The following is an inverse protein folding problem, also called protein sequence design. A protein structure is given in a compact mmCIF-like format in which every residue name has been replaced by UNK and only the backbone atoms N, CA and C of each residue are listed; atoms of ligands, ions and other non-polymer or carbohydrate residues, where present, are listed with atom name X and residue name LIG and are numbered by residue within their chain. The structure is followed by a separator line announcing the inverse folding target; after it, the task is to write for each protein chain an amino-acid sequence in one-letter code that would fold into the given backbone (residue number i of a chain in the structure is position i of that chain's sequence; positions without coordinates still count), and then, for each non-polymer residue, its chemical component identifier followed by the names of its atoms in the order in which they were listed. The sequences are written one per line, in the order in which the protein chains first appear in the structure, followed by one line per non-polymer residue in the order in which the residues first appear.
data_IF_457616578940
#
_entry.id   IF_457616578940
#
_cell.length_a   1.000
_cell.length_b   1.000
_cell.length_c   1.000
_cell.angle_alpha   90.00
_cell.angle_beta   90.00
_cell.angle_gamma   90.00
#
_symmetry.space_group_name_H-M   'P 1'
#
loop_
_entity.id
_entity.type
_entity.pdbx_description
1 polymer ?
#
# COMPACT_ATOMS: atom_id res chain seq x y z
N UNK A 1 34.88 39.69 -61.64
CA UNK A 1 35.34 39.85 -60.33
C UNK A 1 34.65 40.43 -59.62
N UNK A 2 34.49 39.31 -58.22
CA UNK A 2 34.95 39.81 -56.86
C UNK A 2 33.63 40.49 -56.05
N UNK A 3 32.66 39.51 -55.29
CA UNK A 3 32.27 40.79 -54.53
C UNK A 3 33.12 41.51 -53.60
N UNK A 4 32.67 42.10 -52.31
CA UNK A 4 31.99 41.48 -51.49
C UNK A 4 32.27 42.85 -50.25
N UNK A 5 30.90 43.19 -49.57
CA UNK A 5 30.11 43.95 -48.16
C UNK A 5 30.84 44.40 -47.33
N UNK A 6 30.11 45.56 -47.19
CA UNK A 6 30.19 45.89 -45.60
C UNK A 6 28.65 46.01 -44.94
N UNK A 7 27.91 45.04 -44.44
CA UNK A 7 27.77 45.23 -43.02
C UNK A 7 27.24 46.29 -42.39
N UNK A 8 25.81 45.96 -42.34
CA UNK A 8 24.89 46.80 -41.60
C UNK A 8 24.43 46.32 -39.66
N UNK A 9 25.23 46.71 -38.89
CA UNK A 9 25.12 46.98 -37.72
C UNK A 9 23.36 46.82 -37.71
N UNK A 10 22.86 46.00 -37.23
CA UNK A 10 21.26 45.99 -36.64
C UNK A 10 21.16 45.01 -35.58
N UNK A 11 21.45 45.53 -34.29
CA UNK A 11 21.22 44.90 -33.07
C UNK A 11 19.80 44.26 -33.36
N UNK A 12 19.50 42.97 -33.51
CA UNK A 12 17.87 42.85 -32.86
C UNK A 12 18.50 41.52 -31.72
N UNK A 13 17.46 42.07 -30.97
CA UNK A 13 17.35 41.09 -29.10
C UNK A 13 16.38 40.24 -29.97
N UNK A 14 16.81 38.97 -30.42
CA UNK A 14 16.00 37.68 -30.36
C UNK A 14 16.52 36.92 -29.12
N UNK A 15 15.80 37.18 -27.99
CA UNK A 15 15.71 36.65 -26.85
C UNK A 15 15.33 35.09 -27.22
N UNK A 16 16.38 34.40 -27.87
CA UNK A 16 16.89 32.77 -27.70
C UNK A 16 16.97 32.43 -26.23
N UNK A 17 15.90 32.50 -25.24
CA UNK A 17 16.00 31.60 -24.34
C UNK A 17 15.80 30.24 -25.23
N UNK A 18 17.03 30.01 -25.09
CA UNK A 18 17.61 28.11 -25.25
C UNK A 18 17.24 27.88 -23.87
N UNK A 19 16.15 27.27 -23.59
CA UNK A 19 16.24 26.67 -22.41
C UNK A 19 16.49 25.33 -23.05
N UNK A 20 17.61 24.70 -22.89
CA UNK A 20 18.39 24.11 -22.66
C UNK A 20 19.18 23.91 -21.44
N UNK A 21 18.20 23.41 -20.53
CA UNK A 21 18.62 22.80 -19.36
C UNK A 21 17.68 21.69 -18.77
N UNK A 22 17.44 20.14 -19.15
CA UNK A 22 18.49 18.96 -18.62
C UNK A 22 17.90 19.10 -16.70
N UNK A 23 16.64 18.42 -16.87
CA UNK A 23 16.47 17.47 -16.38
C UNK A 23 14.81 17.50 -16.52
N UNK A 24 14.07 16.64 -17.14
CA UNK A 24 13.00 16.06 -17.12
C UNK A 24 12.69 15.60 -16.10
N UNK A 25 12.39 16.21 -14.92
CA UNK A 25 11.44 15.86 -13.85
C UNK A 25 10.84 14.49 -14.25
N UNK A 26 11.04 13.05 -13.61
CA UNK A 26 10.38 12.21 -14.21
C UNK A 26 8.62 12.31 -14.14
N UNK A 27 7.81 12.15 -15.14
CA UNK A 27 7.06 13.05 -14.57
C UNK A 27 5.62 11.65 -14.12
N UNK A 28 6.46 11.85 -12.31
CA UNK A 28 5.63 11.38 -11.13
C UNK A 28 4.14 11.97 -10.85
N UNK A 29 3.18 11.03 -11.18
CA UNK A 29 1.59 11.59 -10.73
C UNK A 29 1.40 11.00 -9.46
N UNK A 30 1.50 11.99 -8.00
CA UNK A 30 1.35 11.17 -6.50
C UNK A 30 -0.40 10.96 -6.54
N UNK A 31 -0.01 9.49 -6.69
CA UNK A 31 -1.09 8.79 -6.24
C UNK A 31 -1.94 8.45 -4.80
N UNK A 32 -1.02 9.03 -3.82
CA UNK A 32 -1.43 9.01 -2.35
C UNK A 32 0.02 9.79 -2.00
N UNK A 33 -0.68 11.20 -1.36
CA UNK A 33 0.61 11.49 -0.66
C UNK A 33 1.25 11.09 0.18
N UNK A 34 2.28 11.18 1.30
CA UNK A 34 2.75 10.83 1.98
C UNK A 34 2.29 11.30 3.56
N UNK A 35 1.73 10.31 3.92
CA UNK A 35 0.65 10.37 5.51
C UNK A 35 0.72 9.16 6.10
N UNK A 36 0.18 8.93 7.40
CA UNK A 36 -0.25 7.92 8.01
C UNK A 36 -0.87 7.09 7.05
N UNK A 37 -1.18 5.55 7.56
CA UNK A 37 -1.84 4.98 6.48
C UNK A 37 -3.29 5.33 7.75
N UNK A 38 -4.49 4.31 6.93
CA UNK A 38 -5.38 5.11 7.29
C UNK A 38 -5.83 4.59 8.27
N UNK A 39 -5.46 2.77 9.23
CA UNK A 39 -5.68 2.10 10.58
C UNK A 39 -4.98 2.78 11.11
N UNK A 40 -5.52 2.66 12.46
CA UNK A 40 -4.82 2.62 14.01
C UNK A 40 -5.48 1.98 14.73
N UNK A 41 -4.23 1.10 15.26
CA UNK A 41 -4.79 -0.08 16.26
C UNK A 41 -4.43 1.02 18.22
N UNK A 42 -5.66 1.48 18.20
CA UNK A 42 -5.92 2.31 19.51
C UNK A 42 -5.60 1.51 21.28
N UNK A 43 -6.38 0.47 21.19
CA UNK A 43 -5.90 -0.53 21.80
C UNK A 43 -6.03 -2.14 21.62
N UNK A 44 -5.68 -2.97 22.75
CA UNK A 44 -5.60 -4.23 22.41
C UNK A 44 -6.00 -4.62 23.99
N UNK A 45 -6.95 -5.66 24.36
CA UNK A 45 -7.44 -6.19 25.11
C UNK A 45 -7.40 -7.46 25.58
N UNK A 46 -6.88 -8.27 26.25
CA UNK A 46 -7.20 -9.93 26.13
C UNK A 46 -7.74 -10.28 27.56
N UNK A 47 -8.63 -11.08 27.38
CA UNK A 47 -9.31 -11.83 28.44
C UNK A 47 -8.36 -13.43 28.13
N UNK A 48 -7.48 -14.15 29.45
CA UNK A 48 -7.09 -15.16 29.45
C UNK A 48 -8.14 -15.92 29.57
N UNK A 49 -8.76 -15.87 30.32
CA UNK A 49 -9.78 -17.07 30.65
C UNK A 49 -11.15 -17.43 29.64
N UNK A 50 -11.08 -16.05 28.73
CA UNK A 50 -12.41 -16.64 27.36
C UNK A 50 -11.18 -17.28 26.37
N UNK A 51 -9.98 -17.10 26.18
CA UNK A 51 -9.19 -16.52 24.84
C UNK A 51 -10.07 -15.46 24.03
N UNK A 52 -9.95 -14.37 24.77
CA UNK A 52 -10.74 -13.30 24.07
C UNK A 52 -10.44 -12.48 23.71
N UNK A 53 -9.94 -11.64 22.70
CA UNK A 53 -9.30 -10.40 22.19
C UNK A 53 -10.37 -9.43 21.77
N UNK A 54 -10.07 -8.13 22.36
CA UNK A 54 -10.88 -6.89 21.93
C UNK A 54 -10.27 -5.69 21.63
N UNK A 55 -10.19 -5.41 20.22
CA UNK A 55 -9.22 -4.66 19.71
C UNK A 55 -9.98 -2.89 19.29
N UNK A 56 -9.57 -2.14 19.91
CA UNK A 56 -10.17 -1.13 19.32
C UNK A 56 -9.61 -0.43 18.66
N UNK A 57 -10.01 0.00 16.77
CA UNK A 57 -9.17 0.79 15.54
C UNK A 57 -10.15 1.74 15.16
N UNK A 58 -9.44 2.92 14.73
CA UNK A 58 -10.05 3.68 13.99
C UNK A 58 -9.67 3.66 12.52
N UNK A 59 -10.45 3.15 11.73
CA UNK A 59 -10.55 2.98 10.15
C UNK A 59 -10.91 4.18 9.61
N UNK A 60 -10.65 4.04 8.30
CA UNK A 60 -11.76 4.83 7.45
C UNK A 60 -12.83 4.49 7.04
N UNK A 61 -13.82 5.49 6.83
CA UNK A 61 -15.24 4.94 6.63
C UNK A 61 -15.95 4.84 5.14
N UNK A 62 -16.13 4.05 4.48
CA UNK A 62 -16.91 2.95 5.26
C UNK A 62 -15.58 1.50 5.51
N UNK A 63 -15.79 0.69 6.72
CA UNK A 63 -14.83 -0.51 7.13
C UNK A 63 -15.68 -1.20 7.05
N UNK A 64 -15.06 -2.56 6.78
CA UNK A 64 -16.11 -3.97 6.97
C UNK A 64 -15.15 -4.79 7.17
N UNK A 65 -15.39 -6.24 7.24
CA UNK A 65 -14.77 -7.30 7.76
C UNK A 65 -15.07 -8.10 6.33
N UNK A 66 -13.24 -8.67 6.13
CA UNK A 66 -13.77 -10.10 5.25
C UNK A 66 -14.52 -11.38 5.41
N UNK A 67 -14.36 -11.43 6.88
CA UNK A 67 -14.70 -12.88 7.48
C UNK A 67 -16.05 -13.08 8.31
N UNK A 68 -16.51 -11.71 8.11
CA UNK A 68 -18.31 -11.85 9.11
C UNK A 68 -17.84 -11.91 10.01
N UNK A 69 -16.80 -11.08 10.49
CA UNK A 69 -16.50 -10.77 12.21
C UNK A 69 -17.71 -9.82 12.75
N UNK A 70 -17.11 -9.99 13.90
CA UNK A 70 -18.49 -8.79 14.57
C UNK A 70 -17.42 -7.70 14.82
N UNK A 71 -18.00 -7.05 13.94
CA UNK A 71 -16.98 -5.43 13.87
C UNK A 71 -18.63 -4.00 14.02
N UNK A 72 -18.03 -4.03 15.45
CA UNK A 72 -18.92 -2.84 16.19
C UNK A 72 -18.24 -1.68 16.10
N UNK A 73 -19.42 -0.69 15.28
CA UNK A 73 -19.21 1.02 15.44
C UNK A 73 -19.28 1.58 16.94
N UNK A 74 -18.03 2.06 17.37
CA UNK A 74 -17.80 3.14 18.65
C UNK A 74 -18.52 4.32 18.54
N UNK A 75 -17.49 4.93 17.34
CA UNK A 75 -17.97 6.55 17.30
C UNK A 75 -17.30 6.83 16.35
N UNK A 76 -17.82 8.25 15.35
CA UNK A 76 -17.12 8.54 14.05
C UNK A 76 -17.03 9.92 14.58
N UNK A 77 -15.53 10.02 14.21
CA UNK A 77 -14.90 11.28 13.79
C UNK A 77 -15.36 12.69 13.68
N UNK A 78 -15.72 13.69 13.90
CA UNK A 78 -16.30 14.89 13.87
C UNK A 78 -16.04 15.00 12.27
N UNK A 79 -14.52 14.40 11.81
CA UNK A 79 -14.72 14.45 10.24
C UNK A 79 -15.19 13.84 9.20
N UNK A 80 -16.06 12.83 9.70
CA UNK A 80 -16.90 11.91 8.83
C UNK A 80 -15.82 10.80 7.54
N UNK A 81 -14.47 11.13 8.01
CA UNK A 81 -13.59 10.14 7.13
C UNK A 81 -13.16 8.48 7.38
N UNK A 82 -13.13 9.24 9.17
CA UNK A 82 -12.56 7.76 10.24
C UNK A 82 -13.68 7.80 11.31
N UNK A 83 -13.55 6.43 12.05
CA UNK A 83 -14.36 5.91 12.53
C UNK A 83 -13.47 4.84 13.72
N UNK A 84 -14.11 4.74 15.38
CA UNK A 84 -13.77 3.99 15.76
C UNK A 84 -14.42 2.92 15.68
N UNK A 85 -13.94 1.56 15.65
CA UNK A 85 -14.65 0.30 15.68
C UNK A 85 -14.04 -0.46 16.69
N UNK A 86 -14.78 -1.63 17.71
CA UNK A 86 -14.56 -2.61 18.44
C UNK A 86 -14.33 -3.75 17.37
N UNK A 87 -13.58 -5.04 17.16
CA UNK A 87 -13.62 -5.88 17.09
C UNK A 87 -13.39 -7.17 18.11
N UNK A 88 -14.04 -8.31 17.78
CA UNK A 88 -13.73 -9.09 18.88
C UNK A 88 -13.38 -10.14 18.55
N UNK A 89 -12.33 -10.88 19.00
CA UNK A 89 -11.43 -12.57 18.42
C UNK A 89 -11.94 -13.11 19.57
N UNK A 90 -12.26 -14.09 19.84
CA UNK A 90 -12.17 -15.50 21.00
C UNK A 90 -11.36 -16.43 19.62
N UNK A 91 -10.54 -17.17 20.68
CA UNK A 91 -9.76 -18.00 19.83
C UNK A 91 -10.05 -19.71 20.77
N UNK A 92 -10.22 -21.01 19.82
CA UNK A 92 -10.43 -22.11 20.91
C UNK A 92 -9.38 -22.56 21.56
N UNK A 93 -8.07 -22.62 21.31
CA UNK A 93 -6.89 -22.82 21.49
C UNK A 93 -5.54 -21.79 21.99
N UNK A 94 -5.14 -21.77 23.16
CA UNK A 94 -4.13 -20.80 23.83
C UNK A 94 -3.10 -20.87 22.68
N UNK A 95 -2.37 -21.41 21.54
CA UNK A 95 -1.49 -21.13 20.87
C UNK A 95 -2.10 -20.79 19.52
N UNK A 96 -3.16 -20.46 19.15
CA UNK A 96 -4.19 -20.23 17.98
C UNK A 96 -4.26 -19.05 17.86
N UNK A 97 -2.73 -18.14 16.74
CA UNK A 97 -2.76 -16.71 16.68
C UNK A 97 -4.40 -16.29 16.18
N UNK A 98 -4.99 -15.43 16.74
CA UNK A 98 -6.39 -14.43 16.39
C UNK A 98 -5.81 -13.68 15.53
N UNK A 99 -6.40 -13.78 14.38
CA UNK A 99 -6.41 -12.67 13.03
C UNK A 99 -8.19 -12.74 12.65
N UNK A 100 -7.90 -10.95 12.53
CA UNK A 100 -8.86 -10.31 11.69
C UNK A 100 -8.74 -9.32 10.60
N UNK A 101 -9.18 -9.36 9.81
CA UNK A 101 -9.22 -8.65 8.19
C UNK A 101 -10.40 -7.57 8.01
N UNK A 102 -9.65 -6.19 7.88
CA UNK A 102 -10.24 -5.13 7.38
C UNK A 102 -10.05 -4.35 6.31
N UNK A 103 -11.33 -4.31 5.36
CA UNK A 103 -11.18 -3.54 4.21
C UNK A 103 -12.15 -2.27 3.91
N UNK A 104 -11.60 -0.92 3.79
CA UNK A 104 -12.31 0.34 3.30
C UNK A 104 -11.59 0.78 1.78
N UNK A 105 -13.01 0.95 0.65
CA UNK A 105 -12.80 1.35 -0.30
C UNK A 105 -10.82 1.17 -0.94
N UNK A 106 -9.91 1.78 -1.09
CA UNK A 106 -8.99 1.54 -1.15
C UNK A 106 -7.88 0.90 -0.25
N UNK A 107 -8.21 0.59 0.81
CA UNK A 107 -7.18 0.39 1.89
C UNK A 107 -7.78 -1.37 2.66
N UNK A 108 -7.28 -1.80 2.85
CA UNK A 108 -7.22 -3.10 3.94
C UNK A 108 -6.02 -3.34 5.01
N UNK A 109 -6.61 -4.38 5.62
CA UNK A 109 -5.55 -3.99 7.42
C UNK A 109 -5.69 -5.56 7.56
N UNK A 110 -5.11 -6.81 7.61
CA UNK A 110 -4.96 -7.76 8.18
C UNK A 110 -4.14 -7.44 9.34
N UNK A 111 -4.24 -8.23 10.79
CA UNK A 111 -4.06 -7.88 11.93
C UNK A 111 -3.45 -9.56 12.70
N UNK A 112 -2.53 -10.04 12.89
CA UNK A 112 -2.44 -11.33 13.81
C UNK A 112 -2.12 -10.75 14.91
N UNK A 113 -2.79 -11.25 16.29
CA UNK A 113 -2.23 -10.28 17.63
C UNK A 113 -1.40 -12.27 17.42
N UNK A 114 -0.43 -11.38 18.85
CA UNK A 114 0.19 -12.68 19.32
C UNK A 114 -0.51 -13.38 20.42
N UNK A 115 -0.66 -14.69 20.53
CA UNK A 115 -1.18 -15.76 21.29
C UNK A 115 0.21 -16.04 22.56
N UNK A 116 0.62 -15.36 22.46
CA UNK A 116 1.87 -15.31 23.56
C UNK A 116 2.65 -14.01 24.33
N UNK A 117 1.77 -13.24 24.28
CA UNK A 117 2.51 -11.95 24.88
C UNK A 117 2.58 -12.30 26.96
N UNK A 118 3.25 -11.63 27.01
CA UNK A 118 4.00 -12.96 27.99
C UNK A 118 2.91 -12.40 29.47
N UNK A 119 2.06 -13.27 30.33
CA UNK A 119 1.26 -13.68 30.74
C UNK A 119 1.29 -12.25 32.42
N UNK A 120 1.79 -10.94 32.14
CA UNK A 120 1.61 -10.00 32.41
C UNK A 120 0.75 -9.21 31.70
N UNK A 121 0.48 -9.00 30.89
CA UNK A 121 0.30 -8.03 29.50
C UNK A 121 -1.29 -8.39 29.24
N UNK A 122 -2.54 -7.31 30.02
CA UNK A 122 -3.65 -7.81 30.07
C UNK A 122 -4.31 -6.72 28.56
N UNK A 123 -3.65 -5.37 28.69
CA UNK A 123 -4.03 -4.33 27.77
C UNK A 123 -2.83 -4.00 27.25
N UNK A 124 -2.94 -3.70 25.65
CA UNK A 124 -1.29 -2.43 24.95
C UNK A 124 -2.21 -1.43 24.32
N UNK A 125 -1.75 0.07 24.57
CA UNK A 125 -2.40 1.09 23.94
C UNK A 125 -1.61 1.72 22.88
N UNK A 126 0.29 1.62 22.79
CA UNK A 126 0.75 2.03 22.16
C UNK A 126 1.01 0.66 21.22
N UNK A 127 1.18 1.09 19.88
CA UNK A 127 2.03 0.63 18.70
C UNK A 127 2.61 1.20 17.74
N UNK A 128 3.80 0.67 17.73
CA UNK A 128 4.80 1.26 16.68
C UNK A 128 4.16 0.97 15.24
N UNK A 129 2.90 0.52 15.13
CA UNK A 129 2.37 0.20 13.80
C UNK A 129 1.63 1.44 13.29
N UNK A 130 1.31 2.42 14.23
CA UNK A 130 0.59 3.23 14.04
C UNK A 130 1.21 4.72 13.42
N UNK A 131 2.97 4.57 13.37
CA UNK A 131 3.99 5.40 12.97
C UNK A 131 3.86 4.79 11.54
N UNK A 132 3.45 4.01 10.57
CA UNK A 132 3.42 3.79 9.44
C UNK A 132 2.71 4.91 8.80
N UNK A 133 4.12 5.00 7.54
CA UNK A 133 3.69 6.32 6.84
C UNK A 133 3.72 5.56 5.23
N UNK A 134 2.72 6.07 4.33
CA UNK A 134 2.68 6.20 2.94
C UNK A 134 2.88 6.96 1.96
N UNK A 135 3.36 6.67 0.79
CA UNK A 135 3.28 7.48 -0.36
C UNK A 135 3.22 6.60 -1.70
N UNK A 136 2.00 6.56 -2.71
CA UNK A 136 2.01 5.94 -3.90
C UNK A 136 2.23 7.40 -5.01
N UNK A 137 3.26 6.79 -5.93
CA UNK A 137 3.71 7.70 -7.01
C UNK A 137 3.64 6.56 -8.46
N UNK A 138 3.05 6.93 -9.66
CA UNK A 138 2.89 7.00 -10.51
C UNK A 138 3.35 7.15 -11.68
N UNK A 139 3.97 6.21 -12.58
CA UNK A 139 4.51 6.74 -13.70
C UNK A 139 3.65 6.35 -15.31
N UNK A 140 3.36 7.08 -15.74
CA UNK A 140 2.78 6.52 -17.70
C UNK A 140 3.94 6.29 -18.44
N UNK A 141 4.20 5.50 -18.91
CA UNK A 141 5.15 5.70 -20.13
C UNK A 141 4.91 4.56 -21.20
N UNK A 142 5.40 4.82 -22.67
CA UNK A 142 4.42 4.30 -23.55
C UNK A 142 3.91 3.07 -23.65
N UNK A 143 4.58 2.22 -23.32
CA UNK A 143 4.00 0.60 -23.17
C UNK A 143 3.92 -0.17 -21.65
N UNK A 144 4.01 0.70 -20.87
CA UNK A 144 3.98 0.54 -19.14
C UNK A 144 3.52 1.57 -18.53
N UNK A 145 3.24 1.38 -17.28
CA UNK A 145 2.82 2.31 -16.01
C UNK A 145 3.86 1.59 -15.14
N UNK A 146 4.06 2.45 -14.23
CA UNK A 146 5.13 1.66 -13.27
C UNK A 146 5.09 3.18 -12.30
N UNK A 147 4.30 2.07 -10.84
CA UNK A 147 3.78 2.71 -9.69
C UNK A 147 5.09 2.57 -8.41
N UNK A 148 5.62 3.30 -8.07
CA UNK A 148 6.53 3.67 -6.91
C UNK A 148 5.58 3.73 -5.52
N UNK A 149 6.06 2.81 -4.42
CA UNK A 149 5.29 2.63 -3.18
C UNK A 149 6.85 3.63 -2.33
N UNK A 150 6.63 4.20 -1.27
CA UNK A 150 7.40 5.07 -0.33
C UNK A 150 7.14 5.01 0.42
N UNK A 151 7.53 3.86 2.00
CA UNK A 151 6.71 3.25 2.82
C UNK A 151 7.79 3.81 4.04
N UNK A 152 7.56 4.02 5.22
CA UNK A 152 8.24 5.09 6.09
C UNK A 152 8.09 3.99 7.79
N UNK A 153 8.85 3.68 8.48
CA UNK A 153 8.96 3.14 9.81
C UNK A 153 8.20 1.94 10.11
N UNK A 154 7.60 1.25 8.96
CA UNK A 154 6.57 -0.10 9.53
C UNK A 154 6.93 -1.16 8.34
N UNK A 155 8.09 -0.92 7.68
CA UNK A 155 8.19 -1.95 6.07
C UNK A 155 9.27 -3.36 6.89
N UNK A 156 9.29 -4.36 7.06
CA UNK A 156 9.63 -5.49 7.07
C UNK A 156 9.99 -5.98 5.40
N UNK A 157 8.80 -6.17 5.17
CA UNK A 157 8.72 -6.85 3.31
C UNK A 157 7.85 -5.61 2.67
N UNK A 158 7.90 -5.43 1.07
CA UNK A 158 6.80 -4.51 0.62
C UNK A 158 6.52 -5.68 -0.45
N UNK A 159 5.30 -6.08 -0.43
CA UNK A 159 5.15 -7.20 -1.75
C UNK A 159 3.73 -6.66 -2.38
N UNK A 160 3.44 -7.52 -3.30
CA UNK A 160 1.78 -6.92 -4.20
C UNK A 160 1.28 -8.35 -4.28
N UNK A 161 0.10 -7.67 -4.85
CA UNK A 161 -0.92 -8.50 -4.68
C UNK A 161 -1.47 -8.16 -6.10
N UNK A 162 -2.24 -9.23 -6.89
CA UNK A 162 -2.43 -8.94 -8.59
C UNK A 162 -3.71 -10.08 -8.88
N UNK A 163 -4.81 -9.79 -9.55
CA UNK A 163 -5.44 -10.36 -10.21
C UNK A 163 -5.23 -10.11 -11.61
N UNK A 164 -4.98 -11.06 -12.71
CA UNK A 164 -4.71 -10.92 -14.42
C UNK A 164 -5.85 -11.93 -14.45
N UNK A 165 -6.74 -11.18 -15.73
CA UNK A 165 -7.59 -12.49 -16.42
C UNK A 165 -8.06 -11.65 -17.94
N UNK A 166 -8.80 -12.52 -18.20
CA UNK A 166 -9.58 -12.10 -19.68
C UNK A 166 -11.45 -12.18 -19.29
N UNK A 167 -11.98 -11.33 -19.91
CA UNK A 167 -13.43 -11.52 -19.49
C UNK A 167 -14.03 -12.24 -21.14
N UNK A 168 -14.52 -13.75 -20.86
CA UNK A 168 -15.23 -14.51 -21.74
C UNK A 168 -16.51 -14.89 -21.97
N UNK A 169 -17.18 -14.89 -22.90
CA UNK A 169 -18.46 -15.09 -23.26
C UNK A 169 -19.00 -16.34 -21.85
N UNK A 170 -17.61 -17.39 -21.38
CA UNK A 170 -18.34 -17.99 -20.06
C UNK A 170 -17.73 -17.77 -18.77
N UNK A 171 -17.51 -16.30 -18.21
CA UNK A 171 -17.16 -14.99 -17.19
C UNK A 171 -15.96 -14.89 -17.22
N UNK A 172 -15.41 -14.66 -16.88
CA UNK A 172 -14.03 -14.08 -16.15
C UNK A 172 -12.95 -15.44 -15.77
N UNK A 173 -11.90 -15.32 -16.57
CA UNK A 173 -10.87 -16.19 -16.86
C UNK A 173 -9.78 -16.00 -16.03
N UNK A 174 -9.69 -15.76 -14.52
CA UNK A 174 -8.45 -15.79 -14.07
C UNK A 174 -6.72 -16.70 -14.79
N UNK A 175 -5.96 -15.58 -15.14
CA UNK A 175 -4.34 -16.63 -14.93
C UNK A 175 -3.97 -16.74 -13.74
N UNK A 176 -3.71 -18.29 -13.43
CA UNK A 176 -4.08 -18.58 -12.06
C UNK A 176 -2.03 -18.51 -12.06
N UNK A 177 -1.40 -19.37 -12.37
CA UNK A 177 0.12 -19.15 -12.18
C UNK A 177 0.81 -17.66 -12.12
N UNK A 178 1.67 -17.29 -11.08
CA UNK A 178 2.32 -16.45 -10.70
C UNK A 178 3.00 -16.33 -11.99
N UNK A 179 4.03 -17.17 -12.07
CA UNK A 179 4.94 -16.73 -13.50
C UNK A 179 4.51 -16.39 -14.81
N UNK A 180 3.54 -16.63 -14.62
CA UNK A 180 2.67 -16.32 -16.26
C UNK A 180 2.43 -14.69 -15.79
N UNK A 181 1.94 -14.71 -14.43
CA UNK A 181 1.62 -12.84 -14.38
C UNK A 181 2.58 -12.09 -14.54
N UNK A 182 3.53 -12.51 -14.55
CA UNK A 182 5.05 -12.34 -14.27
C UNK A 182 5.12 -11.27 -15.48
N UNK A 183 5.20 -11.76 -16.71
CA UNK A 183 5.16 -11.14 -18.05
C UNK A 183 4.23 -9.54 -18.01
N UNK A 184 3.44 -9.63 -17.66
CA UNK A 184 2.24 -8.28 -17.27
C UNK A 184 2.64 -7.77 -16.24
N UNK A 185 2.84 -8.21 -14.73
CA UNK A 185 3.15 -7.25 -13.93
C UNK A 185 4.56 -7.68 -12.89
N UNK A 186 5.09 -6.64 -13.02
CA UNK A 186 6.46 -7.02 -12.18
C UNK A 186 6.94 -6.44 -11.25
N UNK A 187 7.27 -6.92 -10.04
CA UNK A 187 8.19 -5.93 -9.42
C UNK A 187 9.68 -6.19 -9.66
N UNK A 188 9.88 -4.37 -9.64
CA UNK A 188 11.31 -4.16 -9.94
C UNK A 188 12.37 -4.45 -8.82
N UNK A 189 13.27 -5.26 -9.33
CA UNK A 189 14.04 -6.29 -7.85
C UNK A 189 14.43 -5.11 -7.29
N UNK A 190 14.34 -5.76 -5.53
CA UNK A 190 14.99 -5.04 -4.57
C UNK A 190 13.97 -3.80 -3.92
N UNK A 191 13.80 -4.33 -2.56
CA UNK A 191 13.71 -2.38 -1.74
C UNK A 191 14.93 -2.00 -1.67
N UNK A 192 14.72 -0.32 -1.83
CA UNK A 192 15.72 0.24 -1.96
C UNK A 192 15.37 1.21 -0.72
N UNK A 193 16.60 1.47 0.02
CA UNK A 193 16.92 2.14 1.45
C UNK A 193 16.79 3.54 1.20
N UNK A 194 16.43 4.50 1.33
CA UNK A 194 16.64 5.98 1.85
C UNK A 194 16.31 6.27 2.88
N UNK A 195 17.45 6.04 3.97
CA UNK A 195 17.17 6.12 5.27
C UNK A 195 16.10 5.39 5.89
N UNK A 196 14.91 5.98 6.77
CA UNK A 196 14.00 5.52 6.87
C UNK A 196 12.89 4.99 6.27
N UNK A 197 13.22 5.14 4.75
CA UNK A 197 12.21 5.06 3.94
C UNK A 197 12.47 3.49 3.24
N UNK A 198 11.45 2.96 3.21
CA UNK A 198 11.94 1.75 2.19
C UNK A 198 10.50 1.77 0.42
N UNK A 199 11.36 2.25 -0.55
CA UNK A 199 10.75 2.32 -1.80
C UNK A 199 10.60 0.53 -2.58
N UNK A 200 9.92 1.30 -2.99
CA UNK A 200 9.40 -0.18 -3.85
C UNK A 200 8.31 0.14 -4.79
N UNK A 201 8.72 -0.95 -6.30
CA UNK A 201 8.07 -0.53 -7.28
C UNK A 201 7.65 -1.97 -8.28
N UNK A 202 6.44 -1.38 -8.62
CA UNK A 202 5.75 -2.68 -9.66
C UNK A 202 5.80 -1.54 -11.29
N UNK A 203 5.92 -2.22 -11.97
CA UNK A 203 5.79 -2.36 -13.34
C UNK A 203 4.50 -3.30 -13.88
N UNK A 204 3.72 -2.49 -14.64
CA UNK A 204 2.45 -2.63 -15.15
C UNK A 204 2.62 -2.73 -17.18
N UNK A 205 2.85 -3.61 -16.98
CA UNK A 205 3.25 -3.63 -18.99
C UNK A 205 2.02 -3.94 -19.69
N UNK A 206 1.69 -2.91 -20.18
CA UNK A 206 0.06 -2.60 -20.39
C UNK A 206 0.53 -2.69 -22.09
N UNK A 207 1.14 -2.83 -22.64
CA UNK A 207 1.71 -3.64 -24.19
C UNK A 207 1.30 -5.39 -23.92
N UNK A 208 2.17 -5.93 -23.30
CA UNK A 208 1.59 -7.41 -23.18
C UNK A 208 0.42 -7.74 -22.92
N UNK A 209 -0.54 -6.65 -22.07
CA UNK A 209 -1.65 -7.28 -21.70
C UNK A 209 -2.24 -6.96 -23.32
N UNK A 210 -2.55 -5.67 -23.61
CA UNK A 210 -3.08 -5.87 -25.12
C UNK A 210 -3.04 -6.61 -26.08
N UNK A 211 -1.66 -7.02 -26.08
CA UNK A 211 -0.81 -8.27 -27.27
C UNK A 211 -2.00 -9.45 -26.80
N UNK A 212 -2.11 -10.11 -25.67
CA UNK A 212 -2.66 -11.20 -24.96
C UNK A 212 -4.45 -10.90 -25.05
N UNK A 213 -4.73 -9.81 -24.97
CA UNK A 213 -6.44 -9.60 -24.59
C UNK A 213 -6.60 -9.78 -23.10
N UNK A 214 -5.51 -9.28 -22.26
CA UNK A 214 -6.10 -9.51 -20.65
C UNK A 214 -5.82 -8.66 -20.02
N UNK A 215 -6.72 -8.24 -19.01
CA UNK A 215 -6.44 -6.97 -17.99
C UNK A 215 -6.09 -7.17 -16.11
N UNK A 216 -5.72 -5.89 -15.92
CA UNK A 216 -5.45 -6.49 -14.31
C UNK A 216 -6.67 -5.80 -14.13
N UNK A 217 -7.10 -7.15 -13.04
CA UNK A 217 -8.32 -6.98 -12.91
C UNK A 217 -8.35 -5.85 -10.94
N UNK A 218 -7.15 -6.35 -10.33
CA UNK A 218 -6.62 -5.76 -9.07
C UNK A 218 -5.38 -5.63 -8.95
N UNK A 219 -4.44 -4.67 -8.43
CA UNK A 219 -3.35 -4.56 -8.62
C UNK A 219 -3.24 -3.77 -6.56
N UNK A 220 -2.68 -4.50 -5.71
CA UNK A 220 -2.46 -3.95 -4.28
C UNK A 220 -1.56 -3.99 -3.69
N UNK A 221 -0.59 -3.05 -3.68
CA UNK A 221 0.98 -3.03 -2.68
C UNK A 221 0.22 -3.05 -1.26
N UNK A 222 1.36 -4.32 -0.77
CA UNK A 222 1.15 -5.02 0.58
C UNK A 222 2.58 -4.29 1.31
N UNK A 223 2.48 -4.11 2.37
CA UNK A 223 3.32 -3.51 3.11
C UNK A 223 3.22 -4.06 4.87
N UNK A 224 4.31 -5.35 5.34
CA UNK A 224 3.98 -5.98 6.16
C UNK A 224 4.57 -5.48 7.53
N UNK A 225 4.10 -4.85 8.77
CA UNK A 225 4.69 -4.93 10.01
C UNK A 225 5.05 -6.04 10.39
N UNK A 226 6.12 -6.00 11.49
CA UNK A 226 6.55 -7.46 12.30
C UNK A 226 6.39 -6.27 13.74
N UNK A 227 5.55 -6.95 14.85
CA UNK A 227 5.53 -6.22 16.17
C UNK A 227 7.28 -6.85 16.63
N UNK A 228 7.86 -7.62 16.64
CA UNK A 228 9.07 -7.74 16.92
C UNK A 228 8.96 -9.24 17.66
N UNK A 229 9.41 -8.46 19.18
CA UNK A 229 8.86 -9.97 19.97
C UNK A 229 7.97 -10.39 20.72
N UNK A 230 7.48 -11.44 20.14
CA UNK A 230 6.22 -11.90 20.04
C UNK A 230 5.47 -11.90 21.92
N UNK A 231 6.45 -12.25 22.18
CA UNK A 231 5.81 -11.92 24.30
C UNK A 231 6.15 -10.22 24.44
N UNK A 232 6.36 -9.31 24.27
CA UNK A 232 6.39 -8.10 24.69
C UNK A 232 4.82 -7.31 23.60
N UNK A 233 4.46 -7.41 22.29
CA UNK A 233 3.00 -6.89 22.00
C UNK A 233 2.19 -7.56 21.59
N UNK A 234 1.29 -7.10 21.49
CA UNK A 234 0.03 -7.78 21.16
C UNK A 234 0.02 -8.04 19.61
N UNK A 235 0.21 -7.16 19.31
CA UNK A 235 1.13 -7.25 17.66
C UNK A 235 1.58 -8.11 17.03
N UNK A 236 0.96 -9.19 16.84
CA UNK A 236 2.35 -9.67 15.98
C UNK A 236 2.92 -9.33 14.79
N UNK A 237 2.16 -9.47 14.08
CA UNK A 237 2.15 -8.75 12.46
C UNK A 237 0.75 -8.15 11.67
N UNK A 238 1.32 -7.21 11.05
CA UNK A 238 0.51 -6.44 10.24
C UNK A 238 0.36 -6.32 8.67
N UNK A 239 -0.42 -6.33 7.93
CA UNK A 239 -0.31 -6.30 6.49
C UNK A 239 -1.27 -5.14 6.33
N UNK A 240 -0.47 -3.99 5.68
CA UNK A 240 -1.47 -3.03 5.08
C UNK A 240 -1.50 -3.17 3.78
N UNK A 241 -2.46 -2.98 3.04
CA UNK A 241 -3.00 -3.05 1.43
C UNK A 241 -3.12 -1.60 0.91
N UNK A 242 -2.87 -1.36 0.18
CA UNK A 242 -3.39 0.01 -1.01
C UNK A 242 -3.77 -0.56 -2.30
N UNK A 243 -5.12 -0.52 -2.64
CA UNK A 243 -5.58 -1.05 -4.17
C UNK A 243 -5.33 0.50 -4.72
N UNK A 244 -4.53 0.08 -6.44
CA UNK A 244 -4.04 0.23 -7.31
C UNK A 244 -5.23 0.69 -8.74
N UNK A 245 -5.58 -1.02 -8.45
CA UNK A 245 -6.68 -0.84 -9.11
C UNK A 245 -7.52 -1.99 -8.42
#
# INVERSE_FOLDING_TARGET
MTALHQVVLLTFFTSFACVICTNDEEPWVIVKEMGHIGYQIKSVTKNESELRYVSLIQAPIPTTTENGEDLKLVSTREDGLSAVYEITKITSKYFQIPVFSLTSNTESLEVKLSPYTVFSLTEQTDFAFNDCMLQVEKWDQAESTIYKMTARNCVRFCEYSTTIGKNTASGFQKIRKRVDQRKYVSMYPFMRFKGNDRICSITVNRAALQEDGVEVMSLKFNIEFDGGDWGKTFLYFATYGFNLI
#
